data_IF_249491193680
#
_entry.id   IF_249491193680
#
_cell.length_a   1.000
_cell.length_b   1.000
_cell.length_c   1.000
_cell.angle_alpha   90.00
_cell.angle_beta   90.00
_cell.angle_gamma   90.00
#
_symmetry.space_group_name_H-M   'P 1'
#
loop_
_entity.id
_entity.type
_entity.pdbx_description
1 polymer ?
#
# COMPACT_ATOMS: atom_id res chain seq x y z
N UNK A 1 2.80 -23.09 39.52
CA UNK A 1 2.75 -23.86 37.94
C UNK A 1 3.34 -22.25 37.39
N UNK A 2 3.38 -22.89 36.56
CA UNK A 2 4.44 -22.02 35.41
C UNK A 2 3.43 -22.19 33.83
N UNK A 3 2.44 -20.74 33.60
CA UNK A 3 2.12 -21.03 32.57
C UNK A 3 2.72 -20.44 31.24
N UNK A 4 3.13 -21.34 30.19
CA UNK A 4 4.03 -20.85 29.41
C UNK A 4 3.40 -19.95 28.40
N UNK A 5 3.56 -18.84 28.45
CA UNK A 5 3.55 -17.42 27.16
C UNK A 5 4.03 -18.03 26.06
N UNK A 6 2.91 -18.66 25.52
CA UNK A 6 3.28 -19.66 23.86
C UNK A 6 2.03 -19.08 22.71
N UNK A 7 2.60 -18.44 22.16
CA UNK A 7 1.57 -17.50 21.11
C UNK A 7 2.10 -16.08 20.46
N UNK A 8 2.82 -15.21 20.97
CA UNK A 8 2.74 -14.07 20.33
C UNK A 8 4.44 -14.08 19.48
N UNK A 9 4.49 -15.31 19.00
CA UNK A 9 5.32 -15.59 17.64
C UNK A 9 5.02 -15.21 15.96
N UNK A 10 3.82 -14.44 16.21
CA UNK A 10 3.82 -14.43 14.88
C UNK A 10 5.33 -13.78 14.30
N UNK A 11 6.06 -14.42 13.39
CA UNK A 11 7.58 -14.42 12.81
C UNK A 11 7.52 -12.68 12.01
N UNK A 12 7.45 -11.97 12.59
CA UNK A 12 7.96 -10.98 12.07
C UNK A 12 9.26 -10.94 11.44
N UNK A 13 9.77 -11.10 10.26
CA UNK A 13 10.58 -11.82 8.96
C UNK A 13 12.09 -10.75 9.64
N UNK A 14 12.71 -11.61 9.84
CA UNK A 14 13.96 -10.77 10.51
C UNK A 14 14.31 -9.75 9.52
N UNK A 15 14.57 -8.37 10.43
CA UNK A 15 14.95 -7.40 9.63
C UNK A 15 16.42 -7.39 8.73
N UNK A 16 17.26 -7.74 9.18
CA UNK A 16 18.58 -8.31 8.59
C UNK A 16 18.46 -8.83 7.35
N UNK A 17 17.37 -10.04 7.44
CA UNK A 17 17.68 -11.20 6.44
C UNK A 17 16.33 -10.06 5.11
N UNK A 18 15.57 -9.31 5.78
CA UNK A 18 15.05 -8.39 4.65
C UNK A 18 15.81 -7.84 3.86
N UNK A 19 16.52 -7.02 4.52
CA UNK A 19 17.32 -6.27 4.37
C UNK A 19 18.68 -6.47 3.44
N UNK A 20 18.93 -7.95 3.61
CA UNK A 20 19.89 -9.09 2.87
C UNK A 20 19.47 -8.80 1.68
N UNK A 21 18.10 -9.79 1.57
CA UNK A 21 17.59 -10.29 0.34
C UNK A 21 17.16 -8.69 -0.69
N UNK A 22 16.71 -7.53 -0.62
CA UNK A 22 16.44 -6.45 -1.08
C UNK A 22 17.96 -6.25 -1.86
N UNK A 23 18.46 -5.78 -1.23
CA UNK A 23 20.15 -6.03 -1.45
C UNK A 23 20.83 -6.26 -2.38
N UNK A 24 20.26 -7.89 -2.42
CA UNK A 24 20.70 -8.77 -3.49
C UNK A 24 20.18 -8.63 -4.69
N UNK A 25 18.52 -8.24 -4.76
CA UNK A 25 18.11 -7.89 -5.72
C UNK A 25 17.81 -6.82 -6.56
N UNK A 26 18.31 -5.52 -5.77
CA UNK A 26 18.04 -4.63 -6.71
C UNK A 26 19.97 -4.71 -6.55
N UNK A 27 20.77 -5.25 -6.34
CA UNK A 27 22.36 -5.70 -6.86
C UNK A 27 22.96 -3.99 -6.73
N UNK A 28 22.56 -3.66 -5.52
CA UNK A 28 22.90 -2.52 -4.51
C UNK A 28 23.17 -2.23 -3.13
N UNK A 29 24.09 -2.17 -2.79
CA UNK A 29 24.82 -2.14 -1.46
C UNK A 29 24.49 -0.91 -0.64
N UNK A 30 24.33 0.44 -0.81
CA UNK A 30 23.82 1.59 -0.81
C UNK A 30 22.63 1.53 -0.93
N UNK A 31 21.56 0.59 -0.52
CA UNK A 31 20.29 0.64 -0.08
C UNK A 31 20.10 0.81 1.66
N UNK A 32 19.24 1.90 1.75
CA UNK A 32 18.51 1.94 2.92
C UNK A 32 17.14 1.28 2.71
N UNK A 33 16.93 0.28 3.87
CA UNK A 33 15.62 -0.83 3.49
C UNK A 33 14.86 0.08 4.98
N UNK A 34 13.12 0.38 5.03
CA UNK A 34 12.39 0.25 5.95
C UNK A 34 11.27 -0.50 6.00
N UNK A 35 10.94 -1.27 7.07
CA UNK A 35 9.66 -2.47 6.89
C UNK A 35 8.59 -1.65 7.52
N UNK A 36 7.57 -1.68 6.52
CA UNK A 36 6.36 -0.64 7.16
C UNK A 36 5.60 -1.47 8.29
N UNK A 37 5.96 -1.20 9.28
CA UNK A 37 5.66 -1.66 10.76
C UNK A 37 4.23 -1.63 11.06
N UNK A 38 3.40 -0.75 10.18
CA UNK A 38 2.01 -0.81 10.67
C UNK A 38 1.31 -1.94 9.99
N UNK A 39 1.70 -2.49 9.17
CA UNK A 39 0.63 -3.21 7.84
C UNK A 39 1.72 -4.81 8.18
N UNK A 40 0.27 -5.37 8.81
CA UNK A 40 0.66 -6.61 9.07
C UNK A 40 -0.06 -7.79 7.97
N UNK A 41 0.62 -8.22 7.21
CA UNK A 41 0.29 -8.88 5.89
C UNK A 41 1.39 -10.26 6.63
N UNK A 42 0.03 -11.63 6.63
CA UNK A 42 0.34 -13.13 6.97
C UNK A 42 1.36 -13.56 6.01
N UNK A 43 2.65 -13.76 6.50
CA UNK A 43 3.99 -14.26 5.65
C UNK A 43 4.82 -13.38 4.95
N UNK A 44 4.19 -11.62 4.79
CA UNK A 44 4.45 -11.58 3.99
C UNK A 44 5.84 -10.01 4.67
N UNK A 45 6.90 -9.53 4.11
CA UNK A 45 7.46 -8.46 4.76
C UNK A 45 7.61 -7.39 3.71
N UNK A 46 6.56 -6.58 3.88
CA UNK A 46 6.20 -5.36 2.92
C UNK A 46 7.52 -3.98 3.04
N UNK A 47 7.96 -3.63 2.34
CA UNK A 47 9.31 -2.48 2.68
C UNK A 47 9.39 -1.24 1.43
N UNK A 48 9.94 -0.20 1.98
CA UNK A 48 10.06 1.02 1.01
C UNK A 48 11.74 0.36 1.18
N UNK A 49 12.51 0.70 -0.39
CA UNK A 49 14.38 1.41 -0.02
C UNK A 49 14.55 2.12 -1.40
N UNK A 50 15.23 2.84 -0.30
CA UNK A 50 15.84 4.23 -0.75
C UNK A 50 17.38 4.21 -1.33
N UNK A 51 17.46 4.43 -2.43
CA UNK A 51 19.05 3.65 -3.31
C UNK A 51 19.41 5.21 -2.91
N UNK A 52 20.62 4.99 -2.46
CA UNK A 52 21.40 6.24 -2.65
C UNK A 52 22.31 6.03 -3.85
N UNK A 53 22.01 6.59 -5.16
CA UNK A 53 22.55 6.95 -6.63
C UNK A 53 22.62 8.48 -6.58
N UNK A 54 23.50 8.77 -7.48
CA UNK A 54 23.19 10.11 -7.87
C UNK A 54 22.18 10.91 -8.32
N UNK A 55 21.00 9.81 -8.90
CA UNK A 55 20.02 10.23 -8.77
C UNK A 55 18.70 9.95 -8.17
N UNK A 56 19.15 9.49 -6.97
CA UNK A 56 18.12 8.78 -6.15
C UNK A 56 17.51 8.00 -6.80
N UNK A 57 16.64 6.66 -5.74
CA UNK A 57 15.69 6.05 -6.26
C UNK A 57 15.22 5.31 -5.19
N UNK A 58 13.71 5.07 -5.47
CA UNK A 58 13.12 4.36 -4.12
C UNK A 58 11.96 3.31 -4.80
N UNK A 59 11.92 2.52 -3.96
CA UNK A 59 10.95 1.40 -4.48
C UNK A 59 10.52 0.88 -3.24
N UNK A 60 9.19 0.05 -3.51
CA UNK A 60 8.80 -0.05 -2.44
C UNK A 60 8.37 -1.81 -3.54
N UNK A 61 8.16 -2.82 -1.85
CA UNK A 61 7.78 -4.23 -2.48
C UNK A 61 7.32 -5.01 -1.38
N UNK A 62 7.16 -6.82 -1.00
CA UNK A 62 6.92 -7.48 -0.45
C UNK A 62 8.60 -8.37 -0.62
N UNK A 63 8.56 -9.05 0.27
CA UNK A 63 9.71 -10.32 0.60
C UNK A 63 9.05 -11.14 1.00
N UNK A 64 8.97 -12.52 0.66
CA UNK A 64 8.14 -14.02 1.31
C UNK A 64 9.06 -14.38 2.36
N UNK A 65 8.45 -15.36 2.73
CA UNK A 65 9.20 -16.39 3.83
C UNK A 65 10.34 -17.29 3.29
N UNK A 66 10.31 -17.24 1.81
CA UNK A 66 11.50 -17.92 1.08
C UNK A 66 12.26 -17.07 1.28
N UNK A 67 12.50 -15.36 0.94
CA UNK A 67 13.31 -14.57 0.84
C UNK A 67 13.53 -13.83 -0.80
N UNK A 68 12.36 -14.33 -1.48
CA UNK A 68 12.19 -14.21 -2.80
C UNK A 68 11.23 -12.51 -3.08
N UNK A 69 11.71 -11.42 -3.33
CA UNK A 69 12.06 -10.00 -3.34
C UNK A 69 10.82 -9.98 -4.95
N UNK A 70 9.82 -8.98 -4.43
CA UNK A 70 8.62 -8.94 -5.51
C UNK A 70 8.70 -7.12 -5.53
N UNK A 71 8.80 -6.24 -6.77
CA UNK A 71 8.77 -4.63 -6.90
C UNK A 71 7.89 -4.57 -7.49
N UNK A 72 6.90 -5.36 -8.41
CA UNK A 72 6.22 -5.16 -9.60
C UNK A 72 4.89 -4.21 -8.97
N UNK A 73 4.35 -3.64 -8.97
CA UNK A 73 2.86 -3.58 -8.18
C UNK A 73 1.81 -4.88 -8.69
N UNK A 74 1.55 -4.63 -9.57
CA UNK A 74 0.43 -6.14 -10.00
C UNK A 74 0.64 -7.20 -9.21
N UNK A 75 1.85 -7.98 -9.08
CA UNK A 75 2.64 -8.59 -9.02
C UNK A 75 2.63 -9.29 -7.03
N UNK A 76 3.16 -7.88 -6.38
CA UNK A 76 2.97 -7.31 -5.19
C UNK A 76 1.89 -7.34 -4.98
N UNK A 77 0.30 -6.41 -5.23
CA UNK A 77 -0.68 -6.61 -4.91
C UNK A 77 -1.45 -8.01 -5.03
N UNK A 78 -0.95 -8.93 -6.08
CA UNK A 78 -1.97 -9.67 -5.97
C UNK A 78 -1.43 -10.56 -5.22
N UNK A 79 0.05 -10.55 -4.40
CA UNK A 79 0.54 -11.78 -3.26
C UNK A 79 -0.06 -10.99 -2.11
N UNK A 80 -0.63 -9.60 -1.70
CA UNK A 80 -0.74 -9.15 -0.52
C UNK A 80 -2.27 -9.49 -0.25
N UNK A 81 -2.70 -9.66 -1.91
CA UNK A 81 -4.44 -9.67 -1.32
C UNK A 81 -4.46 -11.17 -1.34
N UNK A 82 -3.59 -11.96 -1.74
CA UNK A 82 -3.84 -13.16 -1.29
C UNK A 82 -3.38 -13.82 -0.08
N UNK A 83 -2.50 -13.05 0.27
CA UNK A 83 -1.76 -13.28 2.53
C UNK A 83 -3.27 -12.71 3.00
N UNK A 84 -3.42 -11.54 2.82
CA UNK A 84 -4.94 -11.18 3.20
C UNK A 84 -6.08 -11.74 3.35
N UNK A 85 -6.40 -12.54 2.05
CA UNK A 85 -7.70 -13.11 1.85
C UNK A 85 -8.77 -11.39 1.15
N UNK A 86 -9.74 -12.55 0.91
CA UNK A 86 -11.35 -11.42 0.37
C UNK A 86 -11.99 -11.24 1.32
N UNK A 87 -11.82 -10.72 2.79
CA UNK A 87 -12.31 -10.09 3.72
C UNK A 87 -11.74 -9.20 4.14
N UNK A 88 -10.19 -8.95 4.16
CA UNK A 88 -9.28 -8.09 4.54
C UNK A 88 -9.68 -6.20 4.95
N UNK A 89 -9.56 -5.81 5.90
CA UNK A 89 -10.20 -4.57 6.45
C UNK A 89 -9.92 -3.45 5.35
N UNK A 90 -10.61 -2.71 4.79
CA UNK A 90 -10.49 -1.69 3.67
C UNK A 90 -8.88 -0.66 4.25
N UNK A 91 -8.84 -0.17 5.05
CA UNK A 91 -8.04 0.35 6.05
C UNK A 91 -6.72 -0.07 5.82
N UNK A 92 -6.45 -1.33 6.13
CA UNK A 92 -5.58 -2.38 6.12
C UNK A 92 -5.34 -2.55 4.67
N UNK A 93 -5.75 -2.64 3.54
CA UNK A 93 -5.47 -2.92 2.18
C UNK A 93 -5.03 -1.57 2.02
N UNK A 94 -5.97 -0.41 2.24
CA UNK A 94 -5.41 0.84 1.96
C UNK A 94 -3.78 1.03 2.28
N UNK A 95 -3.48 0.97 3.55
CA UNK A 95 -2.52 1.02 4.17
C UNK A 95 -1.24 0.65 3.50
N UNK A 96 -1.93 -0.80 3.45
CA UNK A 96 -0.44 -1.70 2.27
C UNK A 96 -0.42 -1.51 0.87
N UNK A 97 -1.46 -1.80 0.30
CA UNK A 97 -1.37 -1.40 -1.36
C UNK A 97 -1.21 0.19 -1.62
N UNK A 98 -1.64 0.89 -0.89
CA UNK A 98 -1.63 2.17 -1.24
C UNK A 98 0.21 2.57 -0.85
N UNK A 99 0.49 2.10 0.23
CA UNK A 99 1.61 1.96 0.15
C UNK A 99 2.97 1.78 -0.72
N UNK A 100 2.59 0.31 -1.01
CA UNK A 100 3.16 0.08 -3.21
C UNK A 100 3.49 0.30 -3.68
N UNK A 101 2.14 1.51 -3.97
CA UNK A 101 1.35 2.22 -5.18
C UNK A 101 2.97 3.20 -5.12
N UNK A 102 4.03 3.31 -4.39
CA UNK A 102 5.12 4.37 -4.71
C UNK A 102 6.08 3.97 -5.47
N UNK A 103 6.29 4.14 -6.80
CA UNK A 103 7.22 3.65 -7.59
C UNK A 103 8.47 4.51 -7.77
N UNK A 104 8.72 6.03 -7.33
CA UNK A 104 9.64 6.79 -7.21
C UNK A 104 9.54 8.35 -6.21
N UNK A 105 8.67 8.15 -5.40
CA UNK A 105 8.57 8.85 -4.10
C UNK A 105 7.54 7.76 -3.21
N UNK A 106 7.51 8.45 -1.76
CA UNK A 106 6.79 7.64 -0.81
C UNK A 106 5.31 7.67 -1.08
N UNK A 107 4.29 7.06 -1.14
CA UNK A 107 2.86 7.35 -1.22
C UNK A 107 2.45 6.92 0.50
N UNK A 108 1.30 7.91 0.67
CA UNK A 108 0.82 8.08 1.76
C UNK A 108 -1.06 8.11 2.00
N UNK A 109 -0.98 6.42 2.03
CA UNK A 109 -2.71 6.37 1.53
C UNK A 109 -3.07 7.05 2.86
N UNK A 110 -4.85 7.27 2.38
CA UNK A 110 -5.63 7.85 3.35
C UNK A 110 -6.30 7.25 4.17
N UNK A 111 -5.94 6.54 5.12
CA UNK A 111 -6.23 5.27 5.99
C UNK A 111 -7.35 5.90 7.16
N UNK A 112 -7.09 6.89 7.33
CA UNK A 112 -7.79 7.25 8.62
C UNK A 112 -8.60 9.13 8.55
N UNK A 113 -9.36 9.25 9.71
CA UNK A 113 -9.63 10.62 9.76
C UNK A 113 -8.55 11.75 9.95
N UNK A 114 -7.48 11.09 11.13
CA UNK A 114 -6.67 11.91 11.09
C UNK A 114 -5.98 12.38 9.85
N UNK A 115 -5.42 11.56 9.17
CA UNK A 115 -4.64 11.31 7.89
C UNK A 115 -5.95 12.47 7.32
N UNK A 116 -7.19 12.38 6.55
CA UNK A 116 -8.12 12.82 5.83
C UNK A 116 -7.88 14.59 6.38
N UNK A 117 -8.09 14.68 8.00
CA UNK A 117 -8.31 16.00 7.84
C UNK A 117 -6.17 16.70 7.90
N UNK A 118 -5.89 16.07 7.80
CA UNK A 118 -4.03 16.23 7.25
C UNK A 118 -3.89 16.85 6.14
N UNK A 119 -4.70 16.24 5.36
CA UNK A 119 -4.66 16.54 3.73
C UNK A 119 -4.41 18.29 3.44
N UNK A 120 -2.88 17.94 2.68
CA UNK A 120 -2.33 19.30 2.57
C UNK A 120 -3.19 20.70 1.55
N UNK A 121 -4.29 20.12 1.09
CA UNK A 121 -5.22 21.11 -0.02
C UNK A 121 -6.88 20.66 0.99
N UNK A 122 -7.31 21.80 1.54
CA UNK A 122 -9.12 21.53 2.13
C UNK A 122 -10.20 21.24 0.92
N UNK A 123 -9.92 21.55 -0.49
CA UNK A 123 -10.63 21.29 -1.81
C UNK A 123 -10.77 19.94 -1.89
N UNK A 124 -9.81 18.95 -1.86
CA UNK A 124 -9.41 17.63 -1.84
C UNK A 124 -10.43 17.09 -0.44
N UNK A 125 -10.19 17.55 0.34
CA UNK A 125 -11.04 16.57 1.92
C UNK A 125 -12.09 16.36 1.50
N UNK A 126 -13.08 17.55 0.96
CA UNK A 126 -14.70 17.36 0.25
C UNK A 126 -15.29 16.02 -0.42
N UNK A 127 -13.90 15.59 -1.16
CA UNK A 127 -13.92 14.66 -2.04
C UNK A 127 -13.28 13.23 -2.06
N UNK A 128 -12.45 13.56 -0.91
CA UNK A 128 -12.26 11.76 -0.37
C UNK A 128 -12.97 11.67 0.47
N UNK A 129 -13.02 10.29 0.60
CA UNK A 129 -13.66 9.08 1.60
C UNK A 129 -12.89 8.14 2.59
N UNK A 130 -13.07 7.82 3.81
CA UNK A 130 -12.15 6.82 4.28
C UNK A 130 -12.20 5.44 3.50
N UNK A 131 -11.08 4.47 3.88
CA UNK A 131 -10.89 3.49 2.64
C UNK A 131 -12.89 2.33 3.18
N UNK A 132 -13.22 2.10 1.70
CA UNK A 132 -14.15 1.31 1.92
C UNK A 132 -13.90 -0.12 1.08
N UNK A 133 -15.28 -1.35 1.60
CA UNK A 133 -15.02 -2.57 0.40
C UNK A 133 -16.27 -2.59 0.13
N UNK A 134 -16.65 -2.73 -0.90
CA UNK A 134 -17.88 -2.97 -0.84
C UNK A 134 -17.96 -4.85 -2.05
N UNK A 135 -19.34 -5.68 -1.76
CA UNK A 135 -19.55 -6.53 -2.18
C UNK A 135 -20.26 -6.66 -3.97
N UNK A 136 -19.50 -7.20 -4.78
CA UNK A 136 -20.47 -6.96 -6.20
C UNK A 136 -21.45 -8.39 -5.84
N UNK A 137 -22.36 -8.56 -6.77
CA UNK A 137 -23.46 -9.47 -6.64
C UNK A 137 -22.19 -10.99 -7.21
N UNK A 138 -21.41 -10.52 -8.01
CA UNK A 138 -20.94 -12.44 -8.71
C UNK A 138 -19.48 -12.67 -7.37
N UNK A 139 -20.08 -11.87 -6.28
CA UNK A 139 -18.62 -12.36 -5.22
C UNK A 139 -17.77 -11.62 -5.13
N UNK A 140 -16.79 -10.79 -6.06
CA UNK A 140 -16.06 -10.01 -6.45
C UNK A 140 -15.91 -8.72 -4.94
N UNK A 141 -14.88 -8.46 -4.64
CA UNK A 141 -14.58 -7.54 -3.81
C UNK A 141 -13.88 -6.28 -4.44
N UNK A 142 -14.50 -4.91 -3.84
CA UNK A 142 -13.76 -4.06 -4.60
C UNK A 142 -13.74 -2.60 -3.17
N UNK A 143 -12.25 -2.85 -3.50
CA UNK A 143 -11.96 -1.48 -2.29
C UNK A 143 -11.51 -0.85 -3.07
N UNK A 144 -11.79 0.31 -2.44
CA UNK A 144 -11.74 2.08 -2.69
C UNK A 144 -11.41 2.89 -1.68
N UNK A 145 -9.80 3.75 -1.95
CA UNK A 145 -9.47 4.51 -0.76
C UNK A 145 -8.05 5.23 -2.10
N UNK A 146 -7.89 6.47 -1.18
CA UNK A 146 -7.06 7.25 -1.61
C UNK A 146 -5.59 7.73 -1.25
N UNK A 147 -5.14 7.61 -2.27
CA UNK A 147 -3.24 8.06 -1.95
C UNK A 147 -2.63 9.28 -2.41
N UNK A 148 -2.14 10.06 -1.56
CA UNK A 148 -1.13 11.25 -1.50
C UNK A 148 0.46 11.03 -2.31
N UNK A 149 1.01 11.47 -2.92
CA UNK A 149 2.27 11.18 -3.48
C UNK A 149 3.02 12.32 -3.51
N UNK A 150 3.66 12.75 -2.45
CA UNK A 150 4.47 14.06 -3.12
C UNK A 150 3.71 15.43 -3.12
N UNK A 151 4.12 16.39 -3.78
CA UNK A 151 3.49 17.31 -4.92
C UNK A 151 2.43 17.08 -5.59
N UNK A 152 1.23 17.47 -5.95
CA UNK A 152 -0.21 16.90 -6.47
C UNK A 152 0.49 15.59 -7.78
N UNK A 153 0.04 14.30 -7.83
CA UNK A 153 -1.69 14.35 -7.24
C UNK A 153 -1.73 13.10 -6.12
N UNK A 154 -2.90 14.08 -6.06
CA UNK A 154 -4.26 12.61 -5.34
C UNK A 154 -4.84 11.94 -5.81
N UNK A 155 -4.76 10.36 -6.06
CA UNK A 155 -5.45 9.88 -6.65
C UNK A 155 -6.22 8.63 -5.68
N UNK A 156 -7.15 8.26 -6.67
CA UNK A 156 -8.12 7.25 -5.95
C UNK A 156 -7.91 5.93 -6.64
N UNK A 157 -7.90 4.75 -6.07
CA UNK A 157 -8.07 3.47 -6.24
C UNK A 157 -9.16 2.55 -6.15
N UNK A 158 -9.30 2.02 -7.27
CA UNK A 158 -10.27 1.18 -6.99
C UNK A 158 -9.41 -0.07 -7.31
N UNK A 159 -9.55 -1.04 -6.51
CA UNK A 159 -8.73 -2.41 -6.54
C UNK A 159 -9.69 -3.26 -6.36
N UNK A 160 -9.85 -4.17 -7.33
CA UNK A 160 -10.60 -5.44 -7.35
C UNK A 160 -10.31 -6.73 -7.80
N UNK A 161 -10.83 -7.56 -6.23
CA UNK A 161 -10.72 -8.95 -6.31
C UNK A 161 -11.73 -9.65 -6.36
N UNK A 162 -11.25 -10.88 -7.47
CA UNK A 162 -12.54 -11.26 -8.31
C UNK A 162 -12.98 -12.26 -7.27
N UNK A 163 -13.94 -13.27 -7.12
CA UNK A 163 -14.41 -14.47 -6.43
C UNK A 163 -13.46 -15.48 -6.64
N UNK A 164 -12.60 -15.61 -8.00
CA UNK A 164 -11.47 -16.52 -7.86
C UNK A 164 -10.26 -16.10 -7.43
N UNK A 165 -10.02 -14.94 -6.88
CA UNK A 165 -9.13 -14.30 -6.47
C UNK A 165 -7.95 -13.25 -6.84
N UNK A 166 -8.52 -13.04 -8.58
CA UNK A 166 -7.47 -12.55 -9.11
C UNK A 166 -7.86 -11.11 -9.34
N UNK A 167 -6.46 -10.55 -9.23
CA UNK A 167 -6.52 -8.62 -8.59
C UNK A 167 -6.76 -8.22 -9.55
N UNK A 168 -7.46 -6.78 -9.75
CA UNK A 168 -6.79 -5.96 -10.72
C UNK A 168 -7.25 -4.60 -10.17
N UNK A 169 -6.13 -3.22 -10.76
CA UNK A 169 -6.61 -1.99 -10.30
C UNK A 169 -6.61 -0.69 -11.08
N UNK A 170 -7.43 0.20 -11.05
CA UNK A 170 -7.57 1.10 -11.92
C UNK A 170 -7.18 2.23 -11.31
N UNK A 171 -6.32 3.59 -11.38
CA UNK A 171 -6.60 5.08 -10.96
C UNK A 171 -7.35 5.89 -11.26
N UNK A 172 -7.83 6.81 -10.74
CA UNK A 172 -8.31 8.03 -11.28
C UNK A 172 -7.38 9.13 -10.45
N UNK A 173 -6.89 10.13 -11.07
CA UNK A 173 -5.90 11.31 -10.96
C UNK A 173 -6.54 12.34 -10.33
N UNK A 174 -6.80 13.05 -9.09
CA UNK A 174 -7.24 14.38 -9.09
C UNK A 174 -5.70 15.39 -8.71
N UNK A 175 -5.52 16.60 -10.10
CA UNK A 175 -4.44 17.08 -10.46
C UNK A 175 -4.98 18.72 -9.96
N UNK A 176 -6.65 19.26 -10.43
CA UNK A 176 -7.27 20.34 -10.44
C UNK A 176 -8.48 19.93 -10.05
N UNK A 177 -9.04 20.52 -8.87
CA UNK A 177 -10.60 20.43 -8.73
C UNK A 177 -10.86 22.24 -8.93
N UNK A 178 -11.27 22.15 -10.37
CA UNK A 178 -12.32 23.81 -10.79
C UNK A 178 -13.23 23.80 -10.11
N UNK A 179 -13.88 24.49 -9.54
CA UNK A 179 -15.23 24.78 -8.91
C UNK A 179 -15.74 25.09 -10.35
N UNK A 180 -15.77 24.08 -10.91
CA UNK A 180 -16.53 24.43 -12.46
C UNK A 180 -18.27 24.53 -11.68
N UNK A 181 -18.92 25.36 -10.90
CA UNK A 181 -20.10 25.71 -10.47
C UNK A 181 -20.24 27.76 -10.58
N UNK A 182 -19.55 27.98 -11.47
CA UNK A 182 -19.87 28.91 -12.22
C UNK A 182 -20.86 28.96 -13.47
N UNK A 183 -21.95 28.18 -13.09
CA UNK A 183 -23.31 28.15 -13.89
C UNK A 183 -23.85 29.36 -14.03
N UNK A 184 -23.27 30.06 -14.60
CA UNK A 184 -24.12 31.45 -15.29
C UNK A 184 -26.07 31.53 -15.19
N UNK A 185 -26.37 31.91 -13.96
CA UNK A 185 -27.90 32.49 -14.01
C UNK A 185 -28.18 33.68 -14.60
#
# INVERSE_FOLDING_TARGET
MKAASRGDEERSMDEQAVTKAVRAALDDQDVEVTLLEGARVPGLAVFSAEIESERGGYATGVVTPSGEVHFKLDDTTQRVMEALGPDAPAGVVATVVGFLEGTREPTYPVDSQARLDGIGKPEWARHVTLPQVSKEADGSRVYEYWVECGEPPLWRTRLTVSSTGQVSMTQDDIWEITDDDDDED
#
